data_IF_873915286806
#
_entry.id   IF_873915286806
#
_cell.length_a   1.000
_cell.length_b   1.000
_cell.length_c   1.000
_cell.angle_alpha   90.00
_cell.angle_beta   90.00
_cell.angle_gamma   90.00
#
_symmetry.space_group_name_H-M   'P 1'
#
loop_
_entity.id
_entity.type
_entity.pdbx_description
1 polymer ?
#
# COMPACT_ATOMS: atom_id res chain seq x y z
N UNK A 1 -14.83 53.87 -60.33
CA UNK A 1 -13.45 55.01 -60.22
C UNK A 1 -12.03 53.94 -60.20
N UNK A 2 -10.97 53.77 -60.94
CA UNK A 2 -11.31 54.35 -62.44
C UNK A 2 -10.44 52.94 -63.01
N UNK A 3 -10.89 52.87 -63.91
CA UNK A 3 -10.28 51.41 -64.82
C UNK A 3 -9.35 52.02 -66.04
N UNK A 4 -8.28 51.39 -66.31
CA UNK A 4 -6.97 51.63 -66.94
C UNK A 4 -6.84 50.04 -67.45
N UNK A 5 -7.08 49.95 -69.09
CA UNK A 5 -6.87 49.20 -69.87
C UNK A 5 -5.45 49.78 -70.55
N UNK A 6 -4.23 48.44 -70.54
CA UNK A 6 -3.44 48.38 -71.65
C UNK A 6 -3.25 47.37 -72.30
N UNK A 7 -3.30 47.68 -73.68
CA UNK A 7 -2.97 47.31 -74.79
C UNK A 7 -2.11 45.88 -74.91
N UNK A 8 -2.34 44.48 -75.30
CA UNK A 8 -1.82 43.60 -75.98
C UNK A 8 -0.60 44.15 -77.34
N UNK A 9 0.89 43.51 -77.13
CA UNK A 9 1.46 44.19 -78.37
C UNK A 9 1.93 42.27 -78.29
N UNK A 10 2.02 41.88 -79.93
CA UNK A 10 2.51 40.51 -80.36
C UNK A 10 3.76 40.60 -80.69
N UNK A 11 4.87 39.72 -80.61
CA UNK A 11 5.91 39.90 -81.20
C UNK A 11 5.98 38.04 -80.65
N UNK A 12 6.63 37.16 -82.09
CA UNK A 12 6.79 36.29 -82.27
C UNK A 12 8.19 35.36 -81.36
N UNK A 13 8.46 34.25 -82.06
CA UNK A 13 8.57 33.19 -80.77
C UNK A 13 10.40 33.45 -81.02
N UNK A 14 11.01 33.37 -79.71
CA UNK A 14 12.33 32.56 -79.20
C UNK A 14 12.32 31.78 -78.20
N UNK A 15 12.75 30.27 -78.76
CA UNK A 15 13.76 29.46 -78.26
C UNK A 15 13.22 29.63 -76.44
N UNK A 16 12.18 29.11 -75.75
CA UNK A 16 12.60 29.03 -74.50
C UNK A 16 12.89 27.80 -74.18
N UNK A 17 13.99 27.59 -73.54
CA UNK A 17 14.80 26.40 -72.74
C UNK A 17 13.80 26.34 -71.05
N UNK A 18 12.88 25.43 -71.45
CA UNK A 18 12.59 25.32 -70.09
C UNK A 18 13.33 24.74 -68.87
N UNK A 19 13.55 25.39 -68.19
CA UNK A 19 14.59 25.14 -66.77
C UNK A 19 13.60 24.44 -65.55
N UNK A 20 12.89 23.18 -65.91
CA UNK A 20 12.34 22.68 -64.83
C UNK A 20 13.20 22.48 -63.83
N UNK A 21 12.73 23.44 -62.37
CA UNK A 21 13.92 23.31 -61.35
C UNK A 21 12.34 22.46 -60.14
N UNK A 22 13.27 21.09 -59.98
CA UNK A 22 12.72 19.67 -59.30
C UNK A 22 13.09 20.56 -58.05
N UNK A 23 11.90 20.89 -57.38
CA UNK A 23 11.67 21.52 -56.47
C UNK A 23 12.07 19.92 -55.46
N UNK A 24 12.77 19.45 -54.60
CA UNK A 24 12.96 18.37 -54.12
C UNK A 24 12.78 18.85 -52.79
N UNK A 25 11.41 18.33 -52.77
CA UNK A 25 10.65 18.76 -50.99
C UNK A 25 11.20 17.22 -50.45
N UNK A 26 12.51 17.83 -49.94
CA UNK A 26 12.57 16.80 -48.52
C UNK A 26 11.60 16.84 -47.37
N UNK A 27 10.86 15.12 -48.21
CA UNK A 27 9.71 14.54 -47.00
C UNK A 27 10.82 14.12 -45.70
N UNK A 28 11.27 14.87 -45.21
CA UNK A 28 11.89 14.11 -43.53
C UNK A 28 10.73 13.83 -43.44
N UNK A 29 10.57 12.06 -43.53
CA UNK A 29 9.93 11.13 -43.03
C UNK A 29 10.09 11.35 -41.29
N UNK A 30 9.54 11.89 -40.68
CA UNK A 30 9.63 12.03 -39.39
C UNK A 30 9.24 10.42 -39.07
N UNK A 31 9.34 9.28 -39.36
CA UNK A 31 9.15 8.35 -38.48
C UNK A 31 9.40 8.57 -37.07
N UNK A 32 7.88 8.43 -36.63
CA UNK A 32 7.65 8.34 -35.20
C UNK A 32 7.94 6.91 -35.18
N UNK A 33 8.94 7.10 -33.83
CA UNK A 33 8.92 5.38 -33.20
C UNK A 33 8.24 4.73 -32.52
N UNK A 34 7.50 3.88 -33.05
CA UNK A 34 6.83 2.74 -32.25
C UNK A 34 7.35 2.22 -31.33
N UNK A 35 7.22 3.42 -30.40
CA UNK A 35 7.46 3.46 -28.76
C UNK A 35 6.22 2.21 -27.97
N UNK A 36 6.37 0.97 -27.50
CA UNK A 36 5.50 0.72 -27.08
C UNK A 36 5.30 1.17 -25.49
N UNK A 37 3.84 1.16 -24.71
CA UNK A 37 3.89 1.86 -23.71
C UNK A 37 5.04 1.41 -22.40
N UNK A 38 4.76 0.13 -22.74
CA UNK A 38 6.19 -0.74 -21.63
C UNK A 38 7.45 -0.58 -22.32
N UNK A 39 7.86 0.18 -22.91
CA UNK A 39 9.29 0.68 -23.42
C UNK A 39 9.12 1.94 -22.89
N UNK A 40 8.54 2.70 -22.64
CA UNK A 40 8.57 4.10 -22.45
C UNK A 40 8.96 4.59 -20.58
N UNK A 41 10.16 5.13 -21.18
CA UNK A 41 10.26 5.10 -19.60
C UNK A 41 10.83 6.77 -19.31
N UNK A 42 10.10 8.05 -19.46
CA UNK A 42 10.50 9.24 -19.27
C UNK A 42 11.30 9.31 -18.25
N UNK A 43 12.34 10.28 -18.35
CA UNK A 43 13.26 11.05 -17.99
C UNK A 43 12.76 12.35 -17.45
N UNK A 44 12.39 12.83 -15.84
CA UNK A 44 12.31 14.03 -15.61
C UNK A 44 13.73 14.85 -16.18
N UNK A 45 13.28 16.25 -16.35
CA UNK A 45 14.10 17.11 -17.02
C UNK A 45 13.98 18.36 -15.64
N UNK A 46 12.83 18.09 -14.76
CA UNK A 46 12.84 18.95 -13.35
C UNK A 46 14.69 18.99 -12.71
N UNK A 47 14.80 20.10 -11.95
CA UNK A 47 16.15 20.20 -11.14
C UNK A 47 15.44 20.72 -9.77
N UNK A 48 15.07 19.45 -8.48
CA UNK A 48 14.64 19.36 -7.83
C UNK A 48 15.02 19.38 -6.48
N UNK A 49 15.22 19.43 -5.44
CA UNK A 49 15.82 19.36 -4.44
C UNK A 49 15.76 17.75 -3.79
N UNK A 50 17.28 17.02 -3.76
CA UNK A 50 16.55 16.20 -3.01
C UNK A 50 17.29 15.62 -1.65
N UNK A 51 16.82 15.62 -0.20
CA UNK A 51 17.17 15.35 1.00
C UNK A 51 17.32 14.07 1.24
N UNK A 52 18.79 13.61 1.74
CA UNK A 52 19.30 12.62 1.96
C UNK A 52 18.93 12.23 3.32
N UNK A 53 18.13 11.30 3.80
CA UNK A 53 17.44 10.90 5.12
C UNK A 53 17.66 9.58 5.70
N UNK A 54 18.46 9.17 6.25
CA UNK A 54 19.01 7.83 6.35
C UNK A 54 18.70 7.51 8.01
N UNK A 55 18.03 8.34 8.58
CA UNK A 55 17.64 7.97 9.93
C UNK A 55 16.74 8.92 10.26
N UNK A 56 15.36 8.25 11.06
CA UNK A 56 13.96 8.80 11.13
C UNK A 56 14.47 9.97 12.07
N UNK A 57 13.81 10.91 12.48
CA UNK A 57 13.80 12.24 13.62
C UNK A 57 13.00 11.49 14.79
N UNK A 58 12.53 10.83 15.13
CA UNK A 58 11.72 9.44 16.06
C UNK A 58 12.23 8.42 16.01
N UNK A 59 12.44 7.57 17.15
CA UNK A 59 12.17 5.88 16.93
C UNK A 59 11.31 5.31 16.19
N UNK A 60 10.91 4.43 15.42
CA UNK A 60 10.32 4.07 14.50
C UNK A 60 9.83 2.43 14.99
N UNK A 61 8.69 2.13 15.24
CA UNK A 61 7.99 1.11 15.14
C UNK A 61 6.76 0.92 13.74
N UNK A 62 7.63 -0.70 12.80
CA UNK A 62 6.92 -1.04 11.81
C UNK A 62 6.03 -1.78 12.05
N UNK A 63 4.81 -1.83 12.00
CA UNK A 63 3.43 -2.49 12.71
C UNK A 63 2.98 -3.47 11.54
N UNK A 64 3.45 -2.97 10.00
CA UNK A 64 3.37 -3.85 9.16
C UNK A 64 4.90 -4.22 8.16
N UNK A 65 4.86 -5.81 8.58
CA UNK A 65 6.39 -5.91 8.33
C UNK A 65 6.18 -7.82 8.05
N UNK A 66 6.78 -8.26 6.92
CA UNK A 66 6.98 -9.16 6.60
C UNK A 66 8.78 -10.26 6.84
N UNK A 67 8.22 -11.05 7.75
CA UNK A 67 9.79 -11.73 8.17
C UNK A 67 9.54 -13.06 8.00
N UNK A 68 9.17 -13.72 6.59
CA UNK A 68 9.03 -14.96 6.71
C UNK A 68 10.29 -15.56 6.64
N UNK A 69 10.69 -15.59 6.45
CA UNK A 69 12.14 -16.04 5.66
C UNK A 69 12.74 -15.77 7.03
N UNK A 70 12.84 -16.78 7.83
CA UNK A 70 13.48 -17.17 9.32
C UNK A 70 15.19 -16.81 9.20
N UNK A 71 15.70 -17.82 8.65
CA UNK A 71 16.96 -17.46 8.36
C UNK A 71 17.47 -15.94 8.01
N UNK A 72 16.80 -14.88 7.80
CA UNK A 72 17.42 -13.82 7.19
C UNK A 72 17.33 -13.37 8.69
N UNK A 73 16.69 -13.22 9.77
CA UNK A 73 16.52 -12.46 11.16
C UNK A 73 17.49 -11.64 11.58
N UNK A 74 19.01 -12.15 11.38
CA UNK A 74 19.97 -11.30 11.31
C UNK A 74 20.73 -10.58 10.53
N UNK A 75 19.99 -10.45 8.96
CA UNK A 75 19.96 -9.24 8.15
C UNK A 75 18.90 -7.90 8.54
N UNK A 76 17.93 -9.06 8.67
CA UNK A 76 16.85 -8.13 9.07
C UNK A 76 16.94 -6.94 10.59
N UNK A 77 17.78 -7.43 11.34
CA UNK A 77 18.32 -6.87 12.63
C UNK A 77 19.27 -5.74 12.33
N UNK A 78 20.37 -5.87 11.44
CA UNK A 78 20.95 -5.13 10.58
C UNK A 78 20.55 -3.98 9.72
N UNK A 79 19.67 -4.31 8.99
CA UNK A 79 18.69 -3.29 7.94
C UNK A 79 17.75 -2.05 8.89
N UNK A 80 17.58 -2.60 10.23
CA UNK A 80 16.89 -1.69 11.08
C UNK A 80 17.57 -0.94 11.62
N UNK A 81 18.61 -1.53 12.44
CA UNK A 81 19.75 -0.69 13.11
C UNK A 81 20.27 0.49 12.08
N UNK A 82 20.22 -0.04 10.58
CA UNK A 82 20.64 1.10 10.03
C UNK A 82 20.06 1.89 9.65
N UNK A 83 18.46 1.74 9.41
CA UNK A 83 17.52 2.80 9.29
C UNK A 83 16.52 3.11 10.47
N UNK A 84 17.01 3.08 12.03
CA UNK A 84 16.91 3.64 12.84
C UNK A 84 15.59 2.85 13.37
N UNK A 85 15.40 1.27 12.44
CA UNK A 85 13.89 0.98 13.40
C UNK A 85 13.84 0.27 14.67
N UNK A 86 13.12 0.21 15.37
CA UNK A 86 13.24 -0.19 16.72
C UNK A 86 12.65 -1.77 16.77
N UNK A 87 11.40 -1.78 16.70
CA UNK A 87 10.70 -2.73 16.36
C UNK A 87 9.97 -2.57 15.14
N UNK A 88 10.17 -3.99 14.26
CA UNK A 88 9.09 -4.32 13.65
C UNK A 88 7.88 -5.79 14.15
N UNK A 89 6.50 -5.32 13.50
CA UNK A 89 5.83 -6.33 13.30
C UNK A 89 5.58 -7.70 12.63
N UNK A 90 5.98 -8.77 12.69
CA UNK A 90 5.90 -9.82 11.29
C UNK A 90 4.90 -10.19 11.17
N UNK A 91 3.87 -9.95 10.32
CA UNK A 91 2.65 -10.67 10.12
C UNK A 91 2.18 -11.99 9.49
N UNK A 92 3.70 -12.82 9.46
CA UNK A 92 3.57 -14.26 8.92
C UNK A 92 3.33 -14.93 9.96
N UNK A 93 2.81 -15.24 10.96
CA UNK A 93 2.42 -15.90 11.94
C UNK A 93 1.20 -17.02 11.74
N UNK A 94 1.54 -17.68 10.83
CA UNK A 94 0.00 -18.37 10.56
C UNK A 94 0.08 -19.57 11.11
N UNK A 95 -0.78 -19.67 11.34
CA UNK A 95 -1.62 -20.86 12.38
C UNK A 95 -1.46 -22.64 11.62
N UNK A 96 -1.36 -22.12 9.99
CA UNK A 96 -1.43 -23.71 9.53
C UNK A 96 0.10 -24.64 9.60
N UNK A 97 -0.29 -25.50 9.89
CA UNK A 97 0.65 -26.31 10.71
C UNK A 97 1.89 -25.70 12.02
N UNK A 98 0.98 -24.79 12.66
CA UNK A 98 1.83 -24.68 13.66
C UNK A 98 2.63 -23.82 13.51
N UNK A 99 2.72 -23.30 11.98
CA UNK A 99 4.23 -22.38 11.88
C UNK A 99 4.56 -21.21 12.44
N UNK A 100 3.66 -20.11 13.40
CA UNK A 100 3.47 -19.40 13.97
C UNK A 100 4.88 -19.82 15.90
N UNK A 101 4.24 -20.93 15.78
CA UNK A 101 5.26 -21.28 16.60
C UNK A 101 6.73 -21.43 16.83
N UNK A 102 7.25 -21.85 15.85
CA UNK A 102 8.39 -21.97 15.02
C UNK A 102 9.26 -20.25 14.61
N UNK A 103 8.22 -19.73 14.17
CA UNK A 103 8.60 -17.94 13.75
C UNK A 103 8.46 -17.60 14.92
N UNK A 104 7.96 -17.35 16.23
CA UNK A 104 8.26 -16.77 17.12
C UNK A 104 9.05 -17.11 18.10
N UNK A 105 9.61 -18.23 18.20
CA UNK A 105 10.45 -19.22 18.86
C UNK A 105 11.68 -18.54 18.29
N UNK A 106 12.00 -18.49 16.87
CA UNK A 106 13.20 -17.75 15.95
C UNK A 106 13.11 -16.45 16.27
N UNK A 107 11.82 -15.81 15.77
CA UNK A 107 12.61 -14.04 16.23
C UNK A 107 12.78 -13.99 17.67
N UNK A 108 12.22 -14.69 18.97
CA UNK A 108 12.61 -14.21 19.95
C UNK A 108 13.74 -14.49 20.75
N UNK A 109 14.21 -16.01 19.79
CA UNK A 109 16.04 -15.74 20.27
C UNK A 109 17.06 -15.29 19.82
N UNK A 110 16.51 -14.19 18.53
CA UNK A 110 17.22 -12.95 17.78
C UNK A 110 16.84 -11.56 18.85
N UNK A 111 15.80 -11.44 19.27
CA UNK A 111 15.18 -10.55 19.88
C UNK A 111 13.51 -10.21 20.07
N UNK A 112 13.78 -10.80 21.14
CA UNK A 112 12.27 -10.88 22.01
C UNK A 112 11.45 -9.40 21.89
N UNK A 113 12.30 -8.44 22.14
CA UNK A 113 11.63 -7.17 22.27
C UNK A 113 11.24 -6.49 20.67
N UNK A 114 11.83 -6.74 19.77
CA UNK A 114 12.50 -5.70 18.57
C UNK A 114 11.71 -7.03 17.43
N UNK A 115 11.58 -8.44 17.61
CA UNK A 115 11.20 -8.95 16.30
C UNK A 115 9.63 -9.22 17.42
N UNK A 116 8.70 -8.72 17.01
CA UNK A 116 7.16 -8.95 17.28
C UNK A 116 6.38 -10.20 15.94
N UNK A 117 5.42 -10.82 16.87
CA UNK A 117 4.73 -11.68 15.74
C UNK A 117 3.23 -11.70 16.10
N UNK A 118 2.30 -11.54 14.83
CA UNK A 118 1.08 -11.72 14.61
C UNK A 118 0.45 -12.74 14.19
N UNK A 119 -0.47 -13.17 14.59
CA UNK A 119 -1.09 -14.41 14.30
C UNK A 119 -2.06 -14.70 13.41
N UNK A 120 -1.67 -15.37 12.29
CA UNK A 120 -2.41 -15.40 11.42
C UNK A 120 -3.28 -16.79 11.29
N UNK A 121 -4.96 -16.45 11.17
CA UNK A 121 -5.98 -17.79 11.66
C UNK A 121 -5.49 -19.00 10.11
N UNK A 122 -5.86 -20.02 10.63
CA UNK A 122 -5.82 -20.91 9.62
C UNK A 122 -7.52 -20.99 8.47
N UNK A 123 -7.30 -20.21 7.93
CA UNK A 123 -8.94 -20.35 6.77
C UNK A 123 -9.46 -21.04 5.91
N UNK A 124 -8.44 -22.34 5.88
CA UNK A 124 -8.64 -23.74 5.49
C UNK A 124 -9.65 -24.50 6.13
N UNK A 125 -9.36 -24.27 7.53
CA UNK A 125 -10.16 -25.17 8.37
C UNK A 125 -12.01 -24.17 8.39
N UNK A 126 -12.00 -23.19 7.69
CA UNK A 126 -13.28 -22.54 8.05
C UNK A 126 -14.92 -23.62 8.02
N UNK A 127 -14.57 -24.57 7.40
CA UNK A 127 -15.69 -25.67 7.40
C UNK A 127 -15.55 -26.54 8.58
N UNK A 128 -15.08 -26.57 9.22
CA UNK A 128 -14.58 -27.44 10.66
C UNK A 128 -15.65 -27.19 11.55
N UNK A 129 -16.34 -28.01 12.26
CA UNK A 129 -17.29 -27.64 13.32
C UNK A 129 -16.35 -26.34 14.76
N UNK A 130 -17.48 -25.67 14.50
CA UNK A 130 -16.84 -24.82 15.90
C UNK A 130 -15.45 -23.97 15.25
N UNK A 131 -15.08 -24.29 13.96
CA UNK A 131 -13.77 -23.33 13.46
C UNK A 131 -13.28 -21.92 14.15
N UNK A 132 -14.44 -20.91 14.48
CA UNK A 132 -13.36 -19.64 14.76
C UNK A 132 -13.77 -19.87 16.32
N UNK A 133 -14.40 -20.58 17.72
CA UNK A 133 -14.52 -21.14 18.92
C UNK A 133 -13.13 -21.76 19.14
N UNK A 134 -12.43 -22.97 18.21
CA UNK A 134 -11.20 -23.38 18.23
C UNK A 134 -10.09 -22.57 17.75
N UNK A 135 -10.37 -21.87 16.69
CA UNK A 135 -9.27 -20.68 16.59
C UNK A 135 -9.06 -19.96 17.40
N UNK A 136 -10.13 -19.57 18.23
CA UNK A 136 -9.75 -18.36 19.61
C UNK A 136 -9.32 -19.03 20.48
N UNK A 137 -9.10 -20.54 20.52
CA UNK A 137 -8.40 -21.05 21.60
C UNK A 137 -6.68 -21.05 21.22
N UNK A 138 -6.89 -21.25 20.27
CA UNK A 138 -5.32 -21.15 19.24
C UNK A 138 -4.48 -20.23 19.39
N UNK A 139 -5.24 -19.13 19.34
CA UNK A 139 -4.83 -17.32 19.43
C UNK A 139 -4.96 -17.38 21.03
N UNK A 140 -5.33 -17.68 22.48
CA UNK A 140 -5.35 -17.47 23.37
C UNK A 140 -3.98 -18.41 23.97
N UNK A 141 -3.43 -19.79 23.31
CA UNK A 141 -2.72 -20.50 23.67
C UNK A 141 -1.53 -19.42 22.69
N UNK A 142 -1.23 -19.04 21.49
CA UNK A 142 -0.26 -18.00 20.63
C UNK A 142 0.05 -16.60 21.67
N UNK A 143 -1.39 -16.26 22.25
CA UNK A 143 -1.07 -14.78 22.81
C UNK A 143 -0.07 -15.50 24.41
N UNK A 144 -0.37 -16.28 25.10
CA UNK A 144 0.81 -16.84 26.07
C UNK A 144 1.98 -17.05 26.07
N UNK A 145 2.01 -17.34 24.47
CA UNK A 145 3.17 -17.45 24.15
C UNK A 145 4.10 -16.55 23.63
N UNK A 146 3.55 -15.32 23.33
CA UNK A 146 4.04 -14.06 23.12
C UNK A 146 3.62 -13.54 21.76
N UNK A 147 2.87 -13.90 21.28
CA UNK A 147 2.10 -13.34 19.90
C UNK A 147 1.21 -12.30 20.52
N UNK A 148 1.68 -11.16 19.72
CA UNK A 148 1.01 -9.07 19.90
C UNK A 148 -0.11 -8.91 19.35
N UNK A 149 -1.08 -10.02 18.50
CA UNK A 149 -2.05 -9.42 17.46
C UNK A 149 -2.23 -10.64 16.51
N UNK A 150 -3.52 -10.14 15.73
CA UNK A 150 -3.68 -11.41 14.62
C UNK A 150 -3.79 -10.52 13.85
N UNK A 151 -3.28 -10.97 12.32
CA UNK A 151 -3.31 -10.51 10.78
C UNK A 151 -4.56 -11.44 10.06
N UNK A 152 -5.18 -10.25 9.72
CA UNK A 152 -6.47 -11.09 8.56
C UNK A 152 -6.16 -10.56 7.09
N UNK A 153 -5.44 -11.30 6.19
CA UNK A 153 -5.22 -11.35 4.66
C UNK A 153 -6.44 -11.31 4.01
N UNK A 154 -6.07 -10.32 2.92
CA UNK A 154 -7.15 -9.97 1.79
C UNK A 154 -7.97 -11.57 1.03
N UNK A 155 -7.21 -12.52 1.07
CA UNK A 155 -7.79 -13.98 1.20
C UNK A 155 -8.68 -14.14 1.42
N UNK A 156 -9.61 -13.69 3.24
CA UNK A 156 -10.59 -13.71 3.98
C UNK A 156 -11.70 -12.70 2.77
N UNK A 157 -12.63 -12.98 2.19
CA UNK A 157 -13.34 -12.09 1.49
C UNK A 157 -13.00 -12.25 0.33
N UNK A 158 -11.98 -12.55 -0.32
CA UNK A 158 -11.87 -12.92 -1.75
C UNK A 158 -11.73 -14.04 -2.10
N UNK A 159 -10.91 -14.91 -1.94
CA UNK A 159 -10.46 -16.53 -2.04
C UNK A 159 -11.17 -17.37 -1.69
N UNK A 160 -11.02 -17.44 -0.18
CA UNK A 160 -11.34 -17.98 0.66
C UNK A 160 -12.83 -18.57 0.67
N UNK A 161 -13.02 -19.87 -0.33
CA UNK A 161 -14.43 -20.57 -0.12
C UNK A 161 -15.02 -21.54 1.20
N UNK A 162 -16.09 -21.09 1.69
CA UNK A 162 -16.85 -22.66 2.13
C UNK A 162 -16.84 -23.82 1.71
N UNK A 163 -17.15 -24.75 1.63
CA UNK A 163 -17.61 -26.51 1.44
C UNK A 163 -18.67 -26.51 0.04
N UNK A 164 -19.68 -24.94 -0.18
CA UNK A 164 -20.12 -24.52 -0.81
C UNK A 164 -19.51 -24.39 -2.32
N UNK A 165 -18.78 -23.87 -2.03
CA UNK A 165 -17.96 -23.24 -3.05
C UNK A 165 -18.04 -21.40 -2.80
N UNK A 166 -19.11 -20.99 -1.85
CA UNK A 166 -19.09 -19.92 -1.73
C UNK A 166 -17.58 -18.91 -1.13
N UNK A 167 -17.69 -18.18 -1.55
CA UNK A 167 -16.51 -16.85 -0.71
C UNK A 167 -16.76 -16.62 0.80
N UNK A 168 -16.09 -16.59 1.63
CA UNK A 168 -16.47 -16.35 3.01
C UNK A 168 -16.24 -15.22 3.24
N UNK A 169 -17.64 -14.12 3.06
CA UNK A 169 -17.28 -12.95 3.71
C UNK A 169 -16.99 -12.65 4.94
N UNK A 170 -16.47 -11.22 4.92
CA UNK A 170 -15.51 -10.96 6.29
C UNK A 170 -15.73 -11.00 7.53
N UNK A 171 -17.44 -10.47 7.59
CA UNK A 171 -17.87 -10.29 8.51
C UNK A 171 -19.15 -12.05 8.91
N UNK A 172 -18.63 -13.21 8.04
CA UNK A 172 -19.38 -14.28 8.38
C UNK A 172 -19.34 -14.11 10.30
N UNK A 173 -20.60 -14.97 10.56
CA UNK A 173 -20.85 -14.73 11.86
C UNK A 173 -19.49 -15.83 12.91
N UNK A 174 -18.90 -17.24 11.89
CA UNK A 174 -18.93 -18.16 12.01
C UNK A 174 -17.00 -17.51 13.09
N UNK A 175 -16.74 -16.13 12.42
CA UNK A 175 -15.33 -15.78 12.54
C UNK A 175 -15.62 -14.49 13.95
N UNK A 176 -16.79 -14.53 14.37
CA UNK A 176 -16.96 -13.85 15.62
C UNK A 176 -16.09 -14.10 16.81
N UNK A 177 -16.05 -15.45 17.25
CA UNK A 177 -15.79 -15.46 18.51
C UNK A 177 -13.59 -15.57 18.82
N UNK A 178 -13.13 -15.40 17.32
CA UNK A 178 -11.68 -14.76 17.28
C UNK A 178 -11.35 -13.44 17.37
N UNK A 179 -12.62 -12.19 16.58
CA UNK A 179 -12.68 -11.03 17.31
C UNK A 179 -13.18 -10.90 18.65
N UNK A 180 -13.86 -11.44 19.08
CA UNK A 180 -14.27 -11.08 20.36
C UNK A 180 -12.75 -11.69 21.29
N UNK A 181 -12.24 -12.84 20.96
CA UNK A 181 -10.76 -13.35 21.70
C UNK A 181 -9.55 -12.43 21.56
N UNK A 182 -9.85 -11.71 20.65
CA UNK A 182 -9.08 -10.19 20.49
C UNK A 182 -9.37 -9.34 21.26
N UNK A 183 -10.38 -9.25 21.58
CA UNK A 183 -10.81 -7.66 22.62
C UNK A 183 -10.30 -8.43 23.92
N UNK A 184 -10.77 -9.46 24.44
CA UNK A 184 -10.56 -10.24 25.91
C UNK A 184 -9.34 -10.04 26.26
N UNK A 185 -8.43 -10.67 25.30
CA UNK A 185 -7.01 -10.44 24.96
C UNK A 185 -6.16 -8.86 25.17
N UNK A 186 -6.61 -7.91 24.67
CA UNK A 186 -6.32 -6.71 24.54
C UNK A 186 -5.30 -6.56 23.35
N UNK A 187 -5.74 -7.39 22.63
CA UNK A 187 -4.38 -7.47 21.38
C UNK A 187 -4.86 -7.02 19.60
N UNK A 188 -4.48 -6.38 19.17
CA UNK A 188 -4.78 -5.75 17.56
C UNK A 188 -5.31 -6.73 16.71
N UNK A 189 -6.27 -6.51 16.17
CA UNK A 189 -6.16 -7.15 14.81
C UNK A 189 -5.90 -5.84 13.48
N UNK A 190 -4.75 -6.58 12.65
CA UNK A 190 -4.70 -6.18 11.48
C UNK A 190 -5.78 -6.32 10.36
N UNK A 191 -5.86 -5.94 9.82
CA UNK A 191 -7.37 -6.04 8.76
C UNK A 191 -6.90 -6.04 7.28
N UNK A 192 -6.67 -6.58 6.45
CA UNK A 192 -6.51 -6.14 5.34
C UNK A 192 -7.35 -7.45 4.46
N UNK A 193 -8.37 -6.44 3.69
CA UNK A 193 -9.28 -7.44 3.17
C UNK A 193 -9.64 -6.77 1.28
N UNK A 194 -9.07 -5.75 1.26
CA UNK A 194 -9.03 -5.29 -0.21
C UNK A 194 -7.60 -4.16 -0.60
N UNK A 195 -7.37 -4.35 -2.00
CA UNK A 195 -6.71 -3.74 -2.54
C UNK A 195 -6.95 -2.18 -3.44
N UNK A 196 -6.05 -1.49 -3.82
CA UNK A 196 -6.61 0.19 -4.34
C UNK A 196 -7.22 -0.39 -5.24
N UNK A 197 -8.67 0.76 -6.11
CA UNK A 197 -9.99 0.49 -6.49
C UNK A 197 -9.09 0.20 -8.56
N UNK A 198 -8.24 0.27 -8.71
CA UNK A 198 -7.51 0.16 -9.49
C UNK A 198 -7.86 -2.01 -9.75
N UNK A 199 -7.53 -2.77 -8.89
CA UNK A 199 -7.48 -3.90 -8.68
C UNK A 199 -9.02 -4.35 -9.12
N UNK A 200 -9.79 -3.59 -8.69
CA UNK A 200 -11.25 -3.93 -9.26
C UNK A 200 -11.98 -3.63 -10.49
N UNK A 201 -11.13 -2.21 -11.02
CA UNK A 201 -11.46 -2.32 -12.41
C UNK A 201 -11.19 -3.18 -13.84
N UNK A 202 -11.23 -2.69 -15.21
CA UNK A 202 -10.85 -3.58 -16.21
C UNK A 202 -9.07 -3.29 -16.03
N UNK A 203 -8.59 -4.54 -16.66
CA UNK A 203 -6.92 -3.79 -16.59
C UNK A 203 -6.63 -4.13 -18.60
N UNK A 204 -7.00 -2.40 -18.57
CA UNK A 204 -6.87 -1.67 -19.37
C UNK A 204 -6.37 -0.60 -19.91
N UNK A 205 -6.44 0.14 -20.81
CA UNK A 205 -5.66 1.54 -21.15
C UNK A 205 -6.25 2.58 -20.24
N UNK A 206 -7.24 2.49 -19.44
CA UNK A 206 -7.64 3.60 -18.66
C UNK A 206 -7.23 3.38 -17.06
N UNK A 207 -6.81 1.94 -16.65
CA UNK A 207 -6.19 1.19 -15.31
C UNK A 207 -5.06 1.91 -14.50
N UNK A 208 -4.63 2.55 -14.15
CA UNK A 208 -4.10 3.68 -13.16
C UNK A 208 -2.83 3.04 -13.00
N UNK A 209 -2.78 1.40 -12.60
CA UNK A 209 -1.94 0.43 -12.25
C UNK A 209 -1.62 -0.48 -13.27
N UNK A 210 -2.06 -0.39 -14.57
CA UNK A 210 -1.67 -0.99 -15.54
C UNK A 210 -0.26 -2.06 -15.98
N UNK A 211 0.91 -1.26 -15.44
CA UNK A 211 2.11 -1.59 -15.55
C UNK A 211 2.06 -2.82 -14.21
N UNK A 212 1.65 -2.88 -13.22
CA UNK A 212 1.80 -3.70 -12.29
C UNK A 212 0.96 -5.09 -12.10
N UNK A 213 -0.53 -4.63 -12.48
CA UNK A 213 -1.47 -5.73 -12.99
C UNK A 213 -1.62 -6.09 -14.71
N UNK A 214 -0.42 -5.65 -14.79
CA UNK A 214 -0.20 -6.74 -16.46
C UNK A 214 0.85 -7.91 -16.35
N UNK A 215 1.76 -7.26 -15.18
CA UNK A 215 3.03 -8.10 -14.92
C UNK A 215 2.55 -9.46 -13.46
N UNK A 216 1.22 -8.81 -13.02
CA UNK A 216 0.62 -9.77 -12.06
C UNK A 216 -0.84 -10.10 -11.84
N UNK A 217 -1.43 -10.56 -13.17
CA UNK A 217 -2.77 -10.86 -13.43
C UNK A 217 -3.47 -11.71 -12.23
N UNK A 218 -2.68 -12.22 -11.74
CA UNK A 218 -3.50 -13.06 -10.32
C UNK A 218 -3.87 -12.03 -9.73
N UNK A 219 -3.33 -10.56 -9.45
CA UNK A 219 -3.72 -9.66 -8.25
C UNK A 219 -4.53 -8.82 -8.92
N UNK A 220 -5.64 -8.76 -10.14
CA UNK A 220 -6.72 -8.28 -10.54
C UNK A 220 -7.94 -9.36 -9.78
N UNK A 221 -9.01 -8.13 -8.94
CA UNK A 221 -10.07 -8.87 -8.90
C UNK A 221 -11.42 -8.34 -9.84
N UNK A 222 -11.30 -7.77 -10.81
CA UNK A 222 -12.11 -7.41 -11.70
C UNK A 222 -12.78 -8.73 -12.13
N UNK A 223 -14.28 -8.54 -12.01
CA UNK A 223 -15.45 -9.74 -13.07
C UNK A 223 -15.91 -10.49 -12.30
N UNK A 224 -16.72 -11.61 -12.31
CA UNK A 224 -17.70 -12.30 -11.63
C UNK A 224 -17.76 -13.19 -10.64
N UNK A 225 -16.42 -13.08 -10.51
CA UNK A 225 -15.71 -13.90 -9.15
C UNK A 225 -15.34 -13.12 -7.65
N UNK A 226 -15.59 -12.10 -7.96
CA UNK A 226 -15.21 -11.51 -6.35
C UNK A 226 -16.52 -10.47 -6.58
N UNK A 227 -16.63 -10.10 -4.97
CA UNK A 227 -17.33 -9.09 -4.56
C UNK A 227 -17.22 -7.76 -4.98
N UNK A 228 -17.66 -6.69 -4.94
CA UNK A 228 -17.18 -5.14 -5.04
C UNK A 228 -16.44 -5.07 -4.19
N UNK A 229 -15.77 -4.11 -3.97
CA UNK A 229 -14.26 -3.49 -3.01
C UNK A 229 -15.38 -2.68 -2.14
N UNK A 230 -16.73 -1.73 -2.31
CA UNK A 230 -17.45 -1.42 -1.41
C UNK A 230 -18.14 -2.47 -0.78
N UNK A 231 -18.24 -3.79 -1.36
CA UNK A 231 -19.08 -4.46 -0.44
C UNK A 231 -18.21 -5.08 0.88
N UNK A 232 -17.24 -5.44 0.33
CA UNK A 232 -15.70 -6.01 0.51
C UNK A 232 -15.31 -4.68 2.55
N UNK A 233 -15.39 -3.58 1.84
CA UNK A 233 -15.24 -2.86 2.86
C UNK A 233 -16.55 -2.52 3.82
N UNK A 234 -17.40 -2.92 3.21
CA UNK A 234 -19.29 -2.64 4.23
C UNK A 234 -18.88 -4.19 5.44
N UNK A 235 -18.55 -5.25 4.78
CA UNK A 235 -18.33 -6.39 5.91
C UNK A 235 -17.16 -5.97 6.64
N UNK A 236 -16.18 -5.82 5.95
CA UNK A 236 -15.24 -5.20 7.47
C UNK A 236 -15.81 -3.98 8.26
N UNK A 237 -15.94 -3.17 7.71
CA UNK A 237 -17.09 -2.00 8.67
C UNK A 237 -17.92 -2.70 9.96
N UNK A 238 -19.02 -3.43 9.42
CA UNK A 238 -19.68 -4.18 9.99
C UNK A 238 -19.05 -4.88 11.07
N UNK A 239 -18.23 -5.63 10.85
CA UNK A 239 -17.50 -6.15 11.97
C UNK A 239 -16.65 -5.51 12.63
N UNK A 240 -16.15 -4.44 12.54
CA UNK A 240 -15.71 -3.47 13.34
C UNK A 240 -16.58 -2.43 14.42
N UNK A 241 -17.63 -2.68 13.57
CA UNK A 241 -18.82 -1.77 14.49
C UNK A 241 -19.43 -2.62 15.38
N UNK A 242 -19.61 -4.12 15.27
CA UNK A 242 -19.92 -5.29 16.27
C UNK A 242 -18.79 -5.00 17.24
N UNK A 243 -17.60 -5.55 17.37
CA UNK A 243 -16.40 -5.55 17.96
C UNK A 243 -15.97 -4.75 18.64
N UNK A 244 -16.34 -3.83 19.65
CA UNK A 244 -16.28 -2.49 19.66
C UNK A 244 -14.74 -3.12 21.01
N UNK A 245 -15.14 -3.86 21.23
CA UNK A 245 -13.47 -3.86 22.78
C UNK A 245 -12.21 -4.10 22.17
N UNK A 246 -12.51 -4.55 20.56
CA UNK A 246 -11.59 -5.11 19.66
C UNK A 246 -11.14 -4.17 18.72
N UNK A 247 -9.75 -3.64 19.32
CA UNK A 247 -8.65 -2.72 17.86
C UNK A 247 -8.39 -3.66 16.83
N UNK A 248 -8.88 -2.51 15.84
CA UNK A 248 -8.38 -2.83 14.52
C UNK A 248 -8.01 -2.27 13.99
N UNK A 249 -6.89 -2.44 13.06
CA UNK A 249 -5.92 -1.65 12.15
C UNK A 249 -6.42 -2.01 10.53
N UNK A 250 -6.61 -0.92 10.21
CA UNK A 250 -6.74 -0.94 8.65
C UNK A 250 -5.62 -0.77 7.88
N UNK A 251 -5.00 -1.94 7.31
CA UNK A 251 -3.93 -2.28 6.46
C UNK A 251 -4.20 -1.00 5.37
N UNK A 252 -3.31 -0.34 4.45
CA UNK A 252 -3.29 -0.14 3.63
C UNK A 252 -4.19 1.64 3.82
N UNK A 253 -3.98 2.26 4.71
CA UNK A 253 -4.83 3.15 4.63
C UNK A 253 -6.01 2.86 4.94
N UNK A 254 -6.63 1.81 5.32
CA UNK A 254 -8.27 1.27 5.31
C UNK A 254 -8.63 0.43 4.05
N UNK A 255 -7.22 -0.11 3.07
CA UNK A 255 -7.91 -0.37 2.10
C UNK A 255 -8.66 0.92 0.89
N UNK A 256 -8.27 2.01 1.42
CA UNK A 256 -9.05 3.14 0.80
C UNK A 256 -8.62 4.29 0.59
N UNK A 257 -6.71 4.38 -0.09
CA UNK A 257 -5.75 5.35 0.47
C UNK A 257 -6.54 6.60 -0.96
N UNK A 258 -7.34 5.99 -1.96
CA UNK A 258 -7.74 7.04 -2.93
C UNK A 258 -9.00 7.65 -2.42
N UNK A 259 -9.72 7.76 -1.16
CA UNK A 259 -10.80 8.22 -0.40
C UNK A 259 -10.40 8.46 0.75
N UNK A 260 -9.78 9.70 1.24
CA UNK A 260 -9.29 9.94 2.77
C UNK A 260 -10.06 10.86 3.37
N UNK A 261 -11.49 11.34 2.69
CA UNK A 261 -12.75 11.46 2.65
C UNK A 261 -13.41 10.46 3.70
N UNK A 262 -13.53 9.42 2.94
CA UNK A 262 -14.13 8.25 3.31
C UNK A 262 -13.43 7.39 4.83
N UNK A 263 -12.21 7.63 4.85
CA UNK A 263 -11.21 6.64 5.67
C UNK A 263 -11.40 7.62 6.66
N UNK A 264 -11.57 8.79 6.59
CA UNK A 264 -11.67 10.25 8.19
C UNK A 264 -13.15 9.40 8.27
N UNK A 265 -14.06 9.79 7.61
CA UNK A 265 -15.53 9.23 8.34
C UNK A 265 -15.64 8.40 8.86
N UNK A 266 -14.78 6.70 8.55
CA UNK A 266 -14.69 5.85 9.71
C UNK A 266 -13.89 5.90 10.72
N UNK A 267 -12.76 6.64 10.79
CA UNK A 267 -12.12 6.83 11.85
C UNK A 267 -12.93 7.85 12.66
N UNK A 268 -14.03 8.54 12.60
CA UNK A 268 -15.28 9.07 13.03
C UNK A 268 -16.22 8.57 14.07
N UNK A 269 -16.66 7.55 12.98
CA UNK A 269 -17.27 6.86 13.53
C UNK A 269 -17.34 5.49 14.67
N UNK A 270 -15.86 5.03 13.92
CA UNK A 270 -14.88 3.51 15.04
C UNK A 270 -14.07 4.11 16.02
N UNK A 271 -14.27 4.00 16.96
CA UNK A 271 -13.32 5.17 17.55
C UNK A 271 -12.34 3.48 18.53
N UNK A 272 -12.19 2.80 17.91
CA UNK A 272 -11.85 1.06 17.89
C UNK A 272 -10.86 1.06 16.57
N UNK A 273 -11.13 2.17 15.51
CA UNK A 273 -10.47 1.88 14.35
C UNK A 273 -9.02 2.51 14.07
N UNK A 274 -7.71 2.50 13.53
CA UNK A 274 -6.37 3.06 13.40
C UNK A 274 -6.34 2.14 11.86
N UNK A 275 -5.23 2.78 11.24
CA UNK A 275 -4.93 2.96 9.87
C UNK A 275 -3.21 2.84 9.62
N UNK A 276 -2.87 2.06 9.17
CA UNK A 276 -1.31 2.50 8.46
C UNK A 276 -1.28 2.94 7.22
N UNK A 277 0.26 3.35 6.51
CA UNK A 277 0.68 4.31 5.64
C UNK A 277 1.59 2.85 5.12
N UNK A 278 1.35 1.76 5.01
CA UNK A 278 2.15 1.31 4.46
C UNK A 278 1.94 0.44 3.02
N UNK A 279 2.74 0.39 2.67
CA UNK A 279 2.52 0.48 0.46
C UNK A 279 1.89 1.34 -0.41
N UNK A 280 1.15 2.52 0.81
CA UNK A 280 0.76 3.65 0.18
C UNK A 280 0.64 5.31 -0.09
N UNK A 281 2.17 5.20 0.07
CA UNK A 281 2.95 6.39 0.14
C UNK A 281 2.43 6.80 -1.39
N UNK A 282 2.88 5.96 -2.23
CA UNK A 282 2.00 6.30 -3.83
C UNK A 282 1.09 7.30 -3.96
N UNK A 283 -0.35 6.85 -3.26
CA UNK A 283 -1.55 7.46 -3.20
C UNK A 283 -1.43 8.64 -2.39
N UNK A 284 -0.38 8.38 -1.23
CA UNK A 284 -0.89 9.73 -0.35
C UNK A 284 -0.09 10.91 -1.18
N UNK A 285 1.32 10.60 -1.66
CA UNK A 285 2.30 11.33 -2.26
C UNK A 285 2.04 12.23 -3.21
N UNK A 286 0.44 11.88 -4.17
CA UNK A 286 -0.10 12.50 -5.08
C UNK A 286 -1.05 13.09 -4.68
N UNK A 287 -1.83 13.42 -3.68
CA UNK A 287 -2.32 14.19 -3.08
C UNK A 287 -2.01 14.71 -1.60
N UNK A 288 -0.67 15.04 -1.56
CA UNK A 288 -0.11 15.63 -0.67
C UNK A 288 -0.93 16.82 0.12
N UNK A 289 -1.19 17.87 -0.10
CA UNK A 289 -1.88 18.61 0.97
C UNK A 289 -3.12 17.80 1.38
N UNK A 290 -4.22 16.97 0.82
CA UNK A 290 -5.04 16.14 1.20
C UNK A 290 -4.73 15.46 2.17
N UNK A 291 -3.27 14.68 1.89
CA UNK A 291 -2.67 13.77 2.83
C UNK A 291 -2.18 14.38 4.07
N UNK A 292 -1.47 15.50 4.03
CA UNK A 292 -0.96 16.35 5.24
C UNK A 292 -2.27 16.64 6.26
N UNK A 293 -3.63 17.08 5.77
CA UNK A 293 -4.27 17.48 6.42
C UNK A 293 -5.35 16.10 7.02
N UNK A 294 -5.15 15.18 6.48
CA UNK A 294 -5.41 14.10 7.17
C UNK A 294 -4.45 13.77 8.20
N UNK A 295 -3.09 13.77 8.08
CA UNK A 295 -2.04 12.90 8.88
C UNK A 295 -2.50 13.79 10.24
N UNK A 296 -2.52 15.19 10.49
CA UNK A 296 -2.47 16.23 10.95
C UNK A 296 -4.02 15.56 11.95
N UNK A 297 -5.06 16.12 11.45
CA UNK A 297 -6.24 15.65 11.75
C UNK A 297 -6.14 14.20 12.20
N UNK A 298 -5.76 13.35 12.52
CA UNK A 298 -6.01 12.21 12.53
C UNK A 298 -4.86 11.31 13.28
N UNK A 299 -4.07 12.63 13.65
CA UNK A 299 -2.84 11.69 14.32
C UNK A 299 -2.59 10.99 15.42
N UNK A 300 -3.60 10.61 16.04
CA UNK A 300 -3.64 9.80 17.00
C UNK A 300 -4.53 8.22 16.63
N UNK A 301 -4.76 8.26 14.89
CA UNK A 301 -4.95 6.96 14.41
C UNK A 301 -4.75 6.68 13.22
N UNK A 302 -3.33 7.08 12.97
CA UNK A 302 -2.23 6.51 11.75
C UNK A 302 -0.90 6.17 12.42
N UNK A 303 -0.43 5.34 11.94
CA UNK A 303 0.65 4.14 11.85
C UNK A 303 1.36 3.78 11.43
N UNK A 304 3.12 4.12 11.57
CA UNK A 304 3.45 3.75 10.40
C UNK A 304 3.50 1.82 10.04
N UNK A 305 4.09 1.74 8.63
CA UNK A 305 4.31 0.19 8.60
C UNK A 305 4.91 0.67 7.00
N UNK A 306 5.30 -0.68 6.67
CA UNK A 306 6.57 -0.73 5.22
C UNK A 306 5.66 -1.75 4.34
N UNK A 307 5.03 -2.43 4.74
CA UNK A 307 4.63 -3.85 4.13
C UNK A 307 5.58 -4.60 3.01
N UNK A 308 7.02 -4.46 4.16
CA UNK A 308 8.30 -4.76 3.36
C UNK A 308 8.71 -6.27 4.17
N UNK A 309 9.84 -6.86 4.17
CA UNK A 309 11.36 -7.12 4.90
C UNK A 309 11.71 -5.69 5.11
N UNK A 310 12.34 -5.66 6.29
CA UNK A 310 13.22 -4.77 6.97
C UNK A 310 14.20 -4.74 5.61
N UNK A 311 14.17 -3.51 5.52
CA UNK A 311 15.13 -2.35 4.40
C UNK A 311 15.42 -0.90 4.44
N UNK A 312 16.59 -0.71 4.94
CA UNK A 312 17.29 0.36 4.85
C UNK A 312 17.23 1.48 4.07
N UNK A 313 16.85 1.15 2.89
CA UNK A 313 16.69 2.22 1.35
C UNK A 313 15.26 1.97 1.41
N UNK A 314 14.61 1.20 1.33
CA UNK A 314 12.83 1.58 1.50
C UNK A 314 12.36 2.55 2.82
N UNK A 315 13.23 2.06 4.03
CA UNK A 315 11.93 3.04 4.51
C UNK A 315 13.12 4.76 4.99
N UNK A 316 14.34 4.79 3.87
CA UNK A 316 14.43 6.04 3.86
C UNK A 316 13.77 6.64 2.85
N UNK A 317 12.91 6.06 1.73
CA UNK A 317 12.18 6.60 1.18
C UNK A 317 10.42 7.29 1.93
N UNK A 318 10.96 6.48 2.75
CA UNK A 318 9.21 6.52 3.96
C UNK A 318 9.42 8.13 4.59
N UNK A 319 10.62 7.86 5.03
CA UNK A 319 11.34 9.29 6.09
C UNK A 319 11.10 10.27 4.94
N UNK A 320 11.64 10.24 3.87
CA UNK A 320 11.84 11.49 3.04
C UNK A 320 10.48 11.69 2.50
N UNK A 321 9.17 11.04 2.58
CA UNK A 321 8.13 11.18 1.92
C UNK A 321 7.57 11.92 3.14
N UNK A 322 7.72 11.61 4.42
CA UNK A 322 6.79 12.12 5.57
C UNK A 322 7.69 13.04 6.21
N UNK A 323 8.93 13.50 6.34
CA UNK A 323 9.46 14.33 6.92
C UNK A 323 10.27 16.01 5.80
N UNK A 324 9.81 15.51 4.95
CA UNK A 324 10.36 16.75 3.97
C UNK A 324 8.97 17.33 2.74
N UNK A 325 9.55 18.35 2.88
CA UNK A 325 8.80 19.25 1.48
C UNK A 325 9.62 18.98 0.30
N UNK A 326 10.44 17.88 -0.12
CA UNK A 326 10.94 16.99 -1.32
C UNK A 326 9.78 17.37 -2.70
N UNK A 327 9.81 17.62 -3.35
CA UNK A 327 9.30 17.62 -4.48
C UNK A 327 10.00 15.95 -5.74
N UNK A 328 9.23 15.31 -6.33
CA UNK A 328 9.16 14.69 -7.69
C UNK A 328 9.87 13.57 -7.24
N UNK A 329 9.42 12.85 -6.10
CA UNK A 329 10.02 11.52 -5.14
C UNK A 329 9.13 10.51 -6.16
N UNK A 330 10.83 9.14 -6.27
CA UNK A 330 10.10 7.98 -7.44
C UNK A 330 9.59 7.15 -6.07
N UNK A 331 8.08 6.64 -5.81
CA UNK A 331 8.25 5.80 -4.78
C UNK A 331 8.26 4.39 -4.85
N UNK A 332 8.95 4.08 -6.31
CA UNK A 332 9.42 3.06 -7.11
C UNK A 332 10.72 2.17 -5.85
N UNK A 333 11.72 3.72 -6.03
CA UNK A 333 13.12 3.31 -4.91
C UNK A 333 12.76 2.60 -3.20
N UNK A 334 11.40 2.99 -2.72
CA UNK A 334 11.02 2.17 -1.92
C UNK A 334 10.18 1.25 -1.69
N UNK A 335 9.70 1.20 -2.91
CA UNK A 335 8.69 -0.31 -3.26
C UNK A 335 9.01 -0.93 -4.80
N UNK A 336 8.26 -1.95 -4.92
CA UNK A 336 7.69 -2.23 -6.38
C UNK A 336 7.33 -1.08 -7.40
N UNK A 337 7.21 -1.14 -8.53
CA UNK A 337 6.51 -0.03 -9.97
C UNK A 337 5.26 -0.63 -9.36
N UNK A 338 4.33 0.96 -8.55
CA UNK A 338 3.12 0.92 -8.87
C UNK A 338 2.16 1.39 -10.40
N UNK A 339 3.27 2.59 -10.61
CA UNK A 339 2.43 3.46 -11.63
C UNK A 339 3.71 4.61 -12.20
N UNK A 340 3.59 5.03 -12.94
CA UNK A 340 4.22 6.05 -13.56
C UNK A 340 4.30 7.55 -13.13
N UNK A 341 4.13 7.45 -11.59
CA UNK A 341 3.71 8.95 -11.59
C UNK A 341 4.72 8.75 -10.24
N UNK A 342 5.09 10.47 -9.68
CA UNK A 342 5.79 11.02 -8.63
C UNK A 342 5.16 11.54 -7.85
N UNK A 343 5.78 11.43 -6.70
CA UNK A 343 5.22 12.00 -5.80
C UNK A 343 5.71 12.82 -4.68
N UNK A 344 4.98 13.97 -3.62
CA UNK A 344 5.55 14.36 -3.01
C UNK A 344 5.45 14.50 -1.56
N UNK A 345 6.49 15.39 -1.23
CA UNK A 345 6.83 15.12 0.73
C UNK A 345 5.81 15.68 1.74
N UNK A 346 5.36 15.19 2.73
CA UNK A 346 4.45 15.88 3.42
C UNK A 346 4.63 16.78 4.32
N UNK A 347 5.94 16.57 5.03
CA UNK A 347 6.47 17.74 6.33
C UNK A 347 5.75 17.99 7.10
N UNK A 348 5.62 16.82 7.54
CA UNK A 348 4.40 16.78 8.70
C UNK A 348 5.12 17.53 9.94
N UNK A 349 4.62 17.80 11.00
CA UNK A 349 5.17 18.83 12.27
C UNK A 349 5.60 17.33 13.02
N UNK A 350 6.53 17.42 14.05
CA UNK A 350 6.99 16.70 14.92
C UNK A 350 6.59 15.89 15.67
N UNK A 351 5.58 16.96 15.98
CA UNK A 351 4.41 15.72 17.10
C UNK A 351 3.48 14.57 16.19
N UNK A 352 2.91 15.37 15.47
CA UNK A 352 2.57 14.08 14.24
C UNK A 352 3.25 12.86 13.96
N UNK A 353 4.58 13.50 13.71
CA UNK A 353 5.51 12.01 13.03
C UNK A 353 6.27 11.29 13.88
N UNK A 354 6.36 11.55 15.22
CA UNK A 354 6.54 11.00 16.77
C UNK A 354 5.15 10.26 16.70
N UNK A 355 3.90 10.78 17.03
CA UNK A 355 2.73 10.07 16.94
C UNK A 355 2.63 8.72 16.03
N UNK A 356 3.31 9.05 14.84
CA UNK A 356 3.00 7.85 13.69
C UNK A 356 3.74 6.74 13.54
N UNK A 357 5.30 7.46 14.15
CA UNK A 357 6.49 6.44 13.82
C UNK A 357 6.28 5.61 15.31
N UNK A 358 5.38 5.91 16.37
CA UNK A 358 6.09 5.24 16.96
C UNK A 358 4.68 5.25 18.60
N UNK A 359 3.99 6.54 18.96
CA UNK A 359 3.22 6.60 20.39
C UNK A 359 1.91 6.26 19.94
N UNK A 360 1.77 5.65 18.77
CA UNK A 360 0.31 5.10 18.64
C UNK A 360 0.31 3.37 18.49
N UNK A 361 1.56 3.19 18.02
CA UNK A 361 1.73 1.83 18.12
C UNK A 361 2.11 1.28 19.29
N UNK A 362 2.89 1.84 20.56
CA UNK A 362 3.27 1.87 22.01
C UNK A 362 1.51 1.42 22.46
N UNK A 363 0.54 2.44 22.05
CA UNK A 363 -0.39 2.54 22.62
C UNK A 363 -1.39 1.10 22.70
N UNK A 364 -1.31 0.18 21.57
CA UNK A 364 -2.08 -0.30 20.92
C UNK A 364 -1.56 -2.00 21.36
N UNK A 365 0.35 -1.49 21.09
CA UNK A 365 0.88 -3.32 21.08
C UNK A 365 0.66 -3.21 23.21
N UNK A 366 0.03 -2.44 24.05
CA UNK A 366 -0.17 -2.35 24.75
C UNK A 366 1.61 -2.77 25.17
N UNK A 367 2.42 -1.53 26.14
CA UNK A 367 3.40 -1.02 25.76
C UNK A 367 4.23 -1.86 27.51
N UNK A 368 4.09 -3.08 27.67
CA UNK A 368 5.07 -4.02 28.29
C UNK A 368 6.32 -3.96 27.45
N UNK A 369 6.28 -4.03 26.30
CA UNK A 369 7.94 -3.71 25.54
C UNK A 369 8.76 -2.75 25.52
N UNK A 370 8.42 -2.00 26.47
CA UNK A 370 9.71 -0.75 26.73
C UNK A 370 9.66 -0.66 27.99
N UNK A 371 9.39 -1.25 29.33
CA UNK A 371 9.85 -1.77 30.08
C UNK A 371 11.51 -1.92 30.68
#
# INVERSE_FOLDING_TARGET
MTTDIIKYNKKSPGNRTFLFLLSFVCFSNVVGQDLRLLDWKPKSQLVVHRTEITHPKFTVIDIHNHLGELQNMKTYLGQMDQAGVKVVVSLDGHSHDDFYKEHLKTSQSFSKERLLVFFAPDWQRIDEPNFGVNEAKRLEEAAKLGIRGVKVFKSLGLTIKDKSGKIVPVDDPRLDPIWQKCGDLKIPVMIHVSDPKAFFTPVDQYNERYDELAAHPDWSFYGNGYPSKEEILAQRNRVIAKHRNTVFIGAHMGNLPEDLGTVGQWLERFPNFFVDIDARISELGRQPYTARKFMIRYQDRVLFGSDTEPDAKAYSVYYRFLETDDEYIDPAEGHHLQGRWMIYGLYLPDEVLEKIYNKNALKILNAAVYK
#
